data_IF_292387418256
#
_entry.id   IF_292387418256
#
_cell.length_a   1.000
_cell.length_b   1.000
_cell.length_c   1.000
_cell.angle_alpha   90.00
_cell.angle_beta   90.00
_cell.angle_gamma   90.00
#
_symmetry.space_group_name_H-M   'P 1'
#
loop_
_entity.id
_entity.type
_entity.pdbx_description
1 polymer ?
#
# COMPACT_ATOMS: atom_id res chain seq x y z
N UNK A 1 10.76 -19.28 33.03
CA UNK A 1 9.67 -18.47 31.96
C UNK A 1 10.31 -18.80 30.71
N UNK A 2 9.87 -20.21 29.65
CA UNK A 2 10.45 -20.59 28.62
C UNK A 2 8.94 -19.61 27.94
N UNK A 3 9.98 -18.66 26.98
CA UNK A 3 9.42 -17.99 26.10
C UNK A 3 8.81 -18.61 24.72
N UNK A 4 8.70 -20.21 25.23
CA UNK A 4 7.99 -21.11 24.39
C UNK A 4 6.58 -21.11 23.44
N UNK A 5 7.15 -20.78 22.02
CA UNK A 5 5.90 -20.91 21.18
C UNK A 5 5.74 -22.66 20.56
N UNK A 6 5.38 -23.28 21.57
CA UNK A 6 4.92 -24.75 21.42
C UNK A 6 3.51 -24.89 21.11
N UNK A 7 3.30 -24.05 20.02
CA UNK A 7 2.05 -24.11 19.13
C UNK A 7 1.33 -25.45 18.61
N UNK A 8 2.41 -26.92 19.17
CA UNK A 8 1.76 -28.10 18.19
C UNK A 8 2.22 -28.47 16.98
N UNK A 9 2.15 -29.10 16.46
CA UNK A 9 2.65 -29.40 15.38
C UNK A 9 1.80 -28.65 14.18
N UNK A 10 1.19 -28.53 13.92
CA UNK A 10 0.50 -27.33 13.04
C UNK A 10 0.87 -25.66 13.61
N UNK A 11 1.92 -25.17 14.29
CA UNK A 11 2.00 -24.38 14.43
C UNK A 11 2.86 -23.28 13.58
N UNK A 12 3.84 -24.09 12.62
CA UNK A 12 4.96 -23.36 11.39
C UNK A 12 3.86 -23.10 10.41
N UNK A 13 3.01 -24.16 10.26
CA UNK A 13 1.91 -23.47 8.97
C UNK A 13 1.04 -22.54 9.36
N UNK A 14 0.36 -22.51 10.56
CA UNK A 14 -0.85 -21.29 11.07
C UNK A 14 0.15 -20.16 10.76
N UNK A 15 1.30 -20.11 11.31
CA UNK A 15 2.63 -18.59 10.98
C UNK A 15 2.89 -18.69 9.74
N UNK A 16 3.09 -19.20 8.94
CA UNK A 16 3.73 -19.19 7.83
C UNK A 16 1.97 -18.97 6.46
N UNK A 17 1.18 -19.36 6.97
CA UNK A 17 0.28 -18.86 6.23
C UNK A 17 -0.05 -17.03 6.42
N UNK A 18 -0.53 -17.23 7.94
CA UNK A 18 -1.11 -15.44 8.49
C UNK A 18 0.71 -15.04 7.66
N UNK A 19 1.55 -15.66 7.66
CA UNK A 19 2.50 -14.23 7.04
C UNK A 19 2.64 -14.03 6.05
N UNK A 20 2.15 -15.24 5.02
CA UNK A 20 1.90 -14.95 3.79
C UNK A 20 0.68 -14.15 3.13
N UNK A 21 -0.54 -14.04 4.19
CA UNK A 21 -1.20 -13.29 3.90
C UNK A 21 -0.61 -11.90 4.17
N UNK A 22 0.09 -11.27 5.83
CA UNK A 22 0.58 -10.02 5.78
C UNK A 22 1.34 -9.49 4.36
N UNK A 23 2.65 -10.60 4.15
CA UNK A 23 3.28 -10.38 3.02
C UNK A 23 2.43 -9.36 2.04
N UNK A 24 1.93 -10.66 0.87
CA UNK A 24 0.92 -10.21 0.53
C UNK A 24 0.24 -8.75 0.13
N UNK A 25 -0.44 -8.66 1.09
CA UNK A 25 -1.18 -7.34 1.73
C UNK A 25 0.24 -6.42 1.70
N UNK A 26 0.76 -6.21 2.38
CA UNK A 26 2.16 -5.30 2.28
C UNK A 26 2.52 -5.03 1.18
N UNK A 27 2.54 -6.04 -0.19
CA UNK A 27 3.31 -5.81 -1.13
C UNK A 27 1.70 -5.32 -2.13
N UNK A 28 0.68 -5.48 -1.74
CA UNK A 28 -0.24 -4.72 -2.61
C UNK A 28 -0.51 -3.34 -1.88
N UNK A 29 -0.30 -2.69 -0.42
CA UNK A 29 -0.07 -1.66 0.09
C UNK A 29 1.27 -0.59 -0.53
N UNK A 30 2.68 -1.51 -0.69
CA UNK A 30 3.40 -1.08 -1.33
C UNK A 30 3.39 -0.43 -2.57
N UNK A 31 3.20 -1.38 -3.33
CA UNK A 31 2.61 -0.98 -4.64
C UNK A 31 1.77 0.22 -4.93
N UNK A 32 0.85 0.03 -4.07
CA UNK A 32 -0.78 1.14 -4.25
C UNK A 32 0.53 2.14 -3.77
N UNK A 33 1.26 2.65 -2.90
CA UNK A 33 1.68 4.09 -2.37
C UNK A 33 2.74 3.93 -3.38
N UNK A 34 3.52 3.68 -3.94
CA UNK A 34 4.11 3.58 -5.28
C UNK A 34 3.35 4.23 -6.24
N UNK A 35 2.30 3.77 -6.59
CA UNK A 35 1.67 4.01 -8.30
C UNK A 35 0.88 5.39 -7.91
N UNK A 36 0.31 5.29 -6.59
CA UNK A 36 -0.14 6.96 -6.37
C UNK A 36 0.90 7.95 -6.36
N UNK A 37 2.22 7.73 -6.04
CA UNK A 37 3.29 8.76 -5.94
C UNK A 37 3.48 9.08 -7.12
N UNK A 38 2.97 8.23 -8.19
CA UNK A 38 3.51 8.50 -9.91
C UNK A 38 2.58 9.75 -10.37
N UNK A 39 1.41 9.21 -9.86
CA UNK A 39 0.06 10.05 -10.14
C UNK A 39 0.31 11.30 -9.47
N UNK A 40 0.42 11.60 -8.51
CA UNK A 40 0.81 12.62 -7.53
C UNK A 40 1.90 13.63 -8.91
N UNK A 41 3.46 13.15 -8.74
CA UNK A 41 4.08 13.56 -9.72
C UNK A 41 3.14 14.03 -10.89
N UNK A 42 2.88 13.30 -11.81
CA UNK A 42 1.93 14.10 -13.17
C UNK A 42 0.43 15.00 -12.79
N UNK A 43 0.18 15.42 -11.49
CA UNK A 43 -1.08 15.74 -10.92
C UNK A 43 0.08 17.45 -10.88
N UNK A 44 1.38 17.20 -10.10
CA UNK A 44 2.26 18.01 -9.95
C UNK A 44 2.66 19.06 -11.17
N UNK A 45 2.79 18.31 -11.97
CA UNK A 45 3.45 18.81 -13.27
C UNK A 45 2.50 19.53 -13.76
N UNK A 46 1.36 19.47 -14.03
CA UNK A 46 -0.05 19.75 -14.54
C UNK A 46 -0.18 21.16 -13.92
N UNK A 47 -0.18 21.00 -12.49
CA UNK A 47 -0.41 22.10 -11.24
C UNK A 47 0.54 23.23 -11.39
N UNK A 48 1.47 23.13 -12.12
CA UNK A 48 2.67 23.80 -11.94
C UNK A 48 2.46 24.22 -13.26
N UNK A 49 1.97 23.56 -14.07
CA UNK A 49 1.64 24.25 -15.93
C UNK A 49 0.53 25.52 -15.49
N UNK A 50 -0.49 25.76 -14.88
CA UNK A 50 -1.32 26.73 -14.48
C UNK A 50 -3.05 26.15 -15.12
N UNK A 51 -3.18 24.85 -14.53
CA UNK A 51 -4.10 24.18 -15.08
C UNK A 51 -5.46 24.68 -14.42
N UNK A 52 -5.21 25.43 -13.04
CA UNK A 52 -6.24 25.85 -11.95
C UNK A 52 -7.38 26.55 -12.62
N UNK A 53 -7.24 27.75 -13.73
CA UNK A 53 -8.54 28.49 -13.74
C UNK A 53 -9.52 28.64 -15.00
N UNK A 54 -9.78 26.93 -15.50
CA UNK A 54 -10.36 26.72 -16.47
C UNK A 54 -11.76 26.06 -15.40
N UNK A 55 -11.71 25.49 -14.75
CA UNK A 55 -12.68 24.50 -13.98
C UNK A 55 -13.67 25.38 -13.23
N UNK A 56 -13.76 27.15 -13.35
CA UNK A 56 -14.49 27.54 -12.29
C UNK A 56 -15.21 28.78 -12.74
N UNK A 57 -15.05 28.01 -14.72
CA UNK A 57 -16.13 29.05 -15.53
C UNK A 57 -17.11 27.90 -16.29
N UNK A 58 -18.03 27.51 -16.22
CA UNK A 58 -18.70 26.51 -17.00
C UNK A 58 -20.21 26.15 -16.45
N UNK A 59 -20.96 27.10 -16.51
CA UNK A 59 -22.73 27.44 -15.74
C UNK A 59 -23.01 27.57 -14.58
#
# INVERSE_FOLDING_TARGET
MDLGIDLGPHASFILSAYGMVVLVIGALIAWLVLDGREQERRLAGLAARGVKRRSATGT
#
